data_IF_801578088687
#
_entry.id   IF_801578088687
#
_cell.length_a   1.000
_cell.length_b   1.000
_cell.length_c   1.000
_cell.angle_alpha   90.00
_cell.angle_beta   90.00
_cell.angle_gamma   90.00
#
_symmetry.space_group_name_H-M   'P 1'
#
loop_
_entity.id
_entity.type
_entity.pdbx_description
1 polymer ?
#
# COMPACT_ATOMS: atom_id res chain seq x y z
N UNK A 1 18.37 -5.94 12.75
CA UNK A 1 17.34 -7.33 11.98
C UNK A 1 17.64 -7.11 10.78
N UNK A 2 17.36 -8.49 9.97
CA UNK A 2 17.06 -8.91 8.44
C UNK A 2 15.82 -9.11 8.09
N UNK A 3 15.88 -8.65 7.30
CA UNK A 3 14.66 -8.42 6.23
C UNK A 3 14.73 -10.03 5.58
N UNK A 4 14.11 -11.17 5.50
CA UNK A 4 14.29 -12.18 4.73
C UNK A 4 12.76 -12.70 4.04
N UNK A 5 12.69 -13.05 2.84
CA UNK A 5 11.39 -12.95 1.82
C UNK A 5 11.79 -14.42 1.10
N UNK A 6 10.31 -15.19 0.85
CA UNK A 6 10.12 -16.38 0.75
C UNK A 6 9.29 -16.53 -0.12
N UNK A 7 9.47 -17.50 -0.74
CA UNK A 7 8.01 -17.58 -1.65
C UNK A 7 8.25 -17.93 -3.55
N UNK A 8 9.41 -18.34 -3.90
CA UNK A 8 9.82 -18.02 -5.49
C UNK A 8 9.94 -16.53 -5.70
N UNK A 9 10.34 -15.54 -5.15
CA UNK A 9 10.55 -14.40 -5.40
C UNK A 9 11.30 -13.92 -6.40
N UNK A 10 11.34 -13.18 -7.77
CA UNK A 10 12.43 -12.64 -8.29
C UNK A 10 12.77 -11.20 -7.83
N UNK A 11 13.65 -10.67 -8.94
CA UNK A 11 14.98 -10.04 -8.37
C UNK A 11 13.87 -8.84 -8.16
N UNK A 12 12.91 -8.15 -9.04
CA UNK A 12 11.77 -7.04 -8.12
C UNK A 12 10.97 -6.84 -7.26
N UNK A 13 10.83 -8.52 -7.05
CA UNK A 13 9.98 -8.66 -5.79
C UNK A 13 10.74 -8.75 -4.37
N UNK A 14 11.75 -9.01 -4.89
CA UNK A 14 12.88 -8.50 -3.31
C UNK A 14 13.34 -7.33 -3.33
N UNK A 15 13.34 -6.62 -4.15
CA UNK A 15 13.78 -5.39 -4.35
C UNK A 15 12.34 -4.53 -3.67
N UNK A 16 11.29 -4.86 -3.75
CA UNK A 16 9.84 -3.92 -3.18
C UNK A 16 10.22 -4.47 -2.10
N UNK A 17 10.11 -5.26 -1.77
CA UNK A 17 10.37 -5.84 -0.05
C UNK A 17 11.40 -5.21 0.61
N UNK A 18 12.88 -4.58 -0.13
CA UNK A 18 13.58 -4.31 0.93
C UNK A 18 12.98 -2.57 0.67
N UNK A 19 12.42 -1.78 -0.13
CA UNK A 19 12.24 -0.70 0.57
C UNK A 19 10.81 -0.63 0.71
N UNK A 20 9.80 -1.46 1.25
CA UNK A 20 8.96 -1.38 1.96
C UNK A 20 9.53 -1.52 3.15
N UNK A 21 10.57 -2.39 3.73
CA UNK A 21 11.40 -2.51 5.08
C UNK A 21 12.28 -0.82 5.29
N UNK A 22 12.82 -0.54 4.42
CA UNK A 22 13.20 0.77 4.31
C UNK A 22 12.03 2.18 4.63
N UNK A 23 11.08 1.84 4.54
CA UNK A 23 9.85 2.83 4.61
C UNK A 23 9.55 2.22 6.46
N UNK A 24 9.68 1.46 6.76
CA UNK A 24 8.69 1.10 8.12
C UNK A 24 9.77 1.30 9.05
N UNK A 25 10.99 1.26 9.00
CA UNK A 25 12.27 1.51 9.43
C UNK A 25 12.25 3.00 9.73
N UNK A 26 11.71 3.63 8.58
CA UNK A 26 12.11 5.02 8.50
C UNK A 26 11.06 5.78 9.63
N UNK A 27 9.92 5.37 9.71
CA UNK A 27 8.72 5.88 10.50
C UNK A 27 8.21 4.50 11.68
N UNK A 28 8.79 3.74 11.91
CA UNK A 28 8.95 3.24 13.35
C UNK A 28 9.59 3.74 14.55
N UNK A 29 9.24 4.34 15.96
CA UNK A 29 9.79 4.79 16.60
C UNK A 29 10.90 3.39 17.55
N UNK A 30 10.20 1.75 17.36
CA UNK A 30 10.13 0.88 17.79
C UNK A 30 12.37 0.77 17.10
N UNK A 31 12.71 -0.34 17.65
CA UNK A 31 13.84 -0.37 17.26
C UNK A 31 13.76 -1.55 16.09
N UNK A 32 13.46 -1.24 15.03
CA UNK A 32 12.90 -2.43 14.12
C UNK A 32 14.33 -2.44 13.63
N UNK A 33 15.19 -2.18 13.48
CA UNK A 33 16.85 -2.23 12.83
C UNK A 33 17.32 -3.87 14.15
N UNK A 34 16.37 -4.14 14.91
CA UNK A 34 16.70 -5.27 15.97
C UNK A 34 15.89 -6.45 15.82
N UNK A 35 15.05 -6.25 14.75
CA UNK A 35 13.81 -6.78 14.28
C UNK A 35 14.00 -7.57 13.10
N UNK A 36 14.25 -9.25 13.11
CA UNK A 36 14.36 -10.05 12.16
C UNK A 36 12.61 -10.06 11.34
N UNK A 37 12.71 -9.64 10.08
CA UNK A 37 11.10 -9.61 9.70
C UNK A 37 11.11 -11.52 8.52
N UNK A 38 10.54 -11.79 8.76
CA UNK A 38 10.24 -12.95 7.82
C UNK A 38 8.78 -12.75 7.25
N UNK A 39 8.82 -12.76 5.93
CA UNK A 39 8.04 -12.46 4.76
C UNK A 39 7.66 -13.89 4.04
N UNK A 40 6.61 -14.39 4.03
CA UNK A 40 6.27 -15.57 2.84
C UNK A 40 5.38 -15.38 2.07
N UNK A 41 5.45 -15.16 0.60
CA UNK A 41 4.29 -15.35 -0.54
C UNK A 41 4.15 -17.11 -0.07
N UNK A 42 2.74 -16.86 -0.38
CA UNK A 42 2.02 -18.04 -0.44
C UNK A 42 1.50 -18.22 -1.86
N UNK A 43 0.64 -19.03 -2.75
CA UNK A 43 0.16 -19.62 -3.88
C UNK A 43 1.13 -18.50 -4.94
N UNK A 44 1.90 -18.88 -4.98
CA UNK A 44 2.54 -17.85 -6.24
C UNK A 44 2.21 -18.92 -7.51
N UNK A 45 1.91 -19.80 -7.81
CA UNK A 45 1.90 -20.41 -8.74
C UNK A 45 3.20 -20.97 -9.03
N UNK A 46 3.45 -21.75 -10.29
CA UNK A 46 4.72 -22.07 -10.90
C UNK A 46 5.68 -21.37 -11.31
N UNK A 47 5.16 -20.47 -11.62
CA UNK A 47 6.22 -18.72 -12.11
C UNK A 47 6.85 -17.58 -10.91
N UNK A 48 6.23 -18.19 -10.21
CA UNK A 48 6.69 -17.02 -8.88
C UNK A 48 6.52 -16.16 -8.85
N UNK A 49 6.98 -15.11 -7.70
CA UNK A 49 5.83 -13.81 -8.18
C UNK A 49 7.30 -12.64 -8.54
N UNK A 50 6.95 -11.63 -9.59
CA UNK A 50 7.93 -10.96 -9.95
C UNK A 50 6.79 -9.30 -9.98
N UNK A 51 8.04 -8.59 -10.15
CA UNK A 51 7.48 -6.94 -9.84
C UNK A 51 7.03 -6.39 -8.46
N UNK A 52 6.82 -5.38 -8.81
CA UNK A 52 6.41 -4.26 -7.37
C UNK A 52 5.28 -4.04 -6.88
N UNK A 53 4.29 -4.56 -7.53
CA UNK A 53 2.87 -4.39 -7.13
C UNK A 53 2.04 -5.18 -5.98
N UNK A 54 2.75 -5.99 -5.22
CA UNK A 54 2.51 -6.62 -4.15
C UNK A 54 3.21 -5.44 -3.00
N UNK A 55 3.81 -4.52 -3.37
CA UNK A 55 4.56 -3.56 -1.93
C UNK A 55 3.30 -3.12 -1.32
N UNK A 56 2.35 -2.24 -1.15
CA UNK A 56 1.18 -2.11 -0.24
C UNK A 56 0.90 -3.39 0.16
N UNK A 57 0.67 -4.70 -0.15
CA UNK A 57 0.19 -5.73 0.56
C UNK A 57 1.10 -6.33 1.56
N UNK A 58 2.60 -5.87 1.09
CA UNK A 58 3.48 -6.50 2.13
C UNK A 58 3.92 -5.51 3.16
N UNK A 59 3.64 -3.97 2.69
CA UNK A 59 4.00 -3.26 3.95
C UNK A 59 2.32 -3.08 4.85
N UNK A 60 1.20 -3.47 4.35
CA UNK A 60 0.31 -3.95 5.42
C UNK A 60 0.39 -4.78 6.35
N UNK A 61 1.19 -5.82 5.61
CA UNK A 61 1.20 -6.90 6.48
C UNK A 61 2.07 -6.93 7.67
N UNK A 62 2.84 -6.11 7.18
CA UNK A 62 4.59 -6.38 8.14
C UNK A 62 3.97 -5.30 9.21
N UNK A 63 2.92 -4.21 9.21
CA UNK A 63 2.92 -3.36 9.91
C UNK A 63 1.39 -3.95 10.65
N UNK A 64 0.79 -4.76 10.10
CA UNK A 64 -0.13 -5.10 10.82
C UNK A 64 0.23 -6.24 12.07
N UNK A 65 1.53 -7.09 11.34
CA UNK A 65 2.20 -8.25 12.45
C UNK A 65 3.04 -7.05 13.86
N UNK A 66 3.23 -5.83 13.20
CA UNK A 66 4.32 -4.81 14.28
C UNK A 66 3.14 -4.12 15.07
N UNK A 67 1.76 -4.04 14.61
CA UNK A 67 0.97 -3.48 15.40
C UNK A 67 0.02 -4.27 16.42
N UNK A 68 0.37 -5.53 16.02
CA UNK A 68 -0.72 -6.57 16.63
C UNK A 68 -1.67 -6.17 16.31
N UNK A 69 -2.59 -5.94 15.21
CA UNK A 69 -3.77 -5.22 14.48
C UNK A 69 -4.01 -6.44 13.23
N UNK A 70 -5.67 -6.65 13.22
CA UNK A 70 -5.72 -7.69 12.14
C UNK A 70 -6.01 -7.09 10.76
N UNK A 71 -5.91 -7.62 9.52
CA UNK A 71 -6.12 -7.59 8.31
C UNK A 71 -7.72 -8.01 8.02
N UNK A 72 -8.58 -7.20 7.31
CA UNK A 72 -9.56 -7.53 6.72
C UNK A 72 -9.31 -8.58 5.73
N UNK A 73 -10.53 -9.83 5.72
CA UNK A 73 -10.10 -11.32 4.88
C UNK A 73 -10.69 -10.64 3.06
N UNK A 74 -11.88 -10.41 2.97
CA UNK A 74 -12.67 -10.23 2.11
C UNK A 74 -11.97 -9.07 0.95
N UNK A 75 -10.59 -8.41 1.64
CA UNK A 75 -9.93 -7.36 0.75
C UNK A 75 -8.42 -8.19 0.03
N UNK A 76 -9.03 -7.61 -1.30
CA UNK A 76 -7.75 -7.65 -2.28
C UNK A 76 -7.02 -6.49 -2.66
N UNK A 77 -6.01 -6.02 -2.93
CA UNK A 77 -5.05 -4.95 -3.04
C UNK A 77 -4.01 -5.44 -4.17
N UNK A 78 -3.75 -4.45 -5.00
CA UNK A 78 -2.24 -4.00 -5.50
C UNK A 78 -1.69 -2.72 -5.88
N UNK A 79 -0.74 -2.79 -5.71
CA UNK A 79 0.22 -1.24 -5.99
C UNK A 79 1.54 -1.15 -5.29
N UNK A 80 2.43 -0.39 -5.77
CA UNK A 80 3.31 -0.29 -6.02
C UNK A 80 3.98 1.13 -4.97
N UNK A 81 4.84 0.83 -3.98
CA UNK A 81 5.08 1.82 -2.98
C UNK A 81 6.08 2.68 -2.92
N UNK A 82 6.04 4.22 -2.83
CA UNK A 82 7.58 5.22 -3.26
C UNK A 82 7.94 4.68 -1.41
N UNK A 83 9.74 5.46 -1.39
CA UNK A 83 9.83 5.61 -0.12
C UNK A 83 9.28 6.98 0.69
N UNK A 84 8.14 7.62 -0.16
CA UNK A 84 7.52 8.34 1.05
C UNK A 84 6.17 8.14 1.02
N UNK A 85 5.85 6.90 0.44
CA UNK A 85 4.82 6.28 1.78
C UNK A 85 3.60 6.41 -0.02
N UNK A 86 3.56 7.37 -0.92
CA UNK A 86 2.64 6.87 -2.36
C UNK A 86 2.50 5.69 -2.87
N UNK A 87 1.20 5.39 -3.14
CA UNK A 87 1.08 4.42 -4.02
C UNK A 87 1.10 4.69 -5.37
N UNK A 88 2.58 3.77 -5.71
CA UNK A 88 2.24 4.28 -7.43
C UNK A 88 1.49 3.31 -7.87
N UNK A 89 1.28 3.52 -9.78
CA UNK A 89 0.22 2.34 -10.51
C UNK A 89 1.40 1.31 -10.93
N UNK A 90 0.09 0.45 -11.04
CA UNK A 90 0.85 -0.82 -11.57
C UNK A 90 0.32 -1.64 -13.11
N UNK A 91 0.67 -2.58 -13.49
CA UNK A 91 -0.57 -2.89 -14.63
C UNK A 91 -1.39 -4.19 -14.83
N UNK A 92 -1.80 -4.19 -15.44
CA UNK A 92 -2.94 -4.95 -15.49
C UNK A 92 -4.58 -4.82 -14.30
N UNK A 93 -4.25 -4.25 -13.67
CA UNK A 93 -5.31 -3.72 -12.81
C UNK A 93 -6.94 -4.34 -13.30
N UNK A 94 -7.19 -3.90 -14.21
CA UNK A 94 -8.41 -4.79 -14.70
C UNK A 94 -8.92 -6.14 -14.39
N UNK A 95 -7.27 -7.25 -15.00
CA UNK A 95 -7.28 -8.41 -14.86
C UNK A 95 -7.59 -8.64 -13.04
N UNK A 96 -6.50 -7.99 -12.05
CA UNK A 96 -6.76 -8.31 -11.03
C UNK A 96 -7.98 -8.10 -10.33
N UNK A 97 -8.72 -7.13 -10.87
CA UNK A 97 -9.93 -6.86 -10.04
C UNK A 97 -11.16 -7.63 -10.19
N UNK A 98 -11.06 -8.37 -11.55
CA UNK A 98 -11.54 -9.60 -11.89
C UNK A 98 -10.94 -10.66 -11.09
N UNK A 99 -9.70 -11.59 -10.97
CA UNK A 99 -9.32 -12.24 -10.39
C UNK A 99 -9.88 -12.13 -8.58
N UNK A 100 -10.41 -10.87 -8.49
CA UNK A 100 -10.22 -11.09 -7.02
C UNK A 100 -11.73 -11.20 -6.46
N UNK A 101 -12.69 -10.61 -7.53
CA UNK A 101 -14.18 -10.75 -7.70
C UNK A 101 -14.61 -11.97 -8.18
N UNK A 102 -13.75 -12.95 -8.83
CA UNK A 102 -14.42 -14.41 -8.87
C UNK A 102 -13.52 -15.50 -7.35
N UNK A 103 -12.45 -14.57 -6.65
CA UNK A 103 -12.27 -15.10 -5.76
C UNK A 103 -12.67 -14.84 -3.98
N UNK A 104 -14.00 -14.40 -4.36
CA UNK A 104 -14.91 -13.96 -3.42
C UNK A 104 -14.32 -12.87 -2.49
N UNK A 105 -13.83 -11.65 -3.08
CA UNK A 105 -13.09 -10.53 -2.57
C UNK A 105 -14.65 -9.99 -2.59
N UNK A 106 -14.79 -9.10 -1.52
CA UNK A 106 -15.38 -7.83 -1.53
C UNK A 106 -15.38 -6.47 -1.75
N UNK A 107 -13.85 -6.26 -1.42
CA UNK A 107 -13.52 -5.32 -1.92
C UNK A 107 -11.75 -5.27 -2.51
N UNK A 108 -11.13 -4.13 -3.42
CA UNK A 108 -9.95 -4.36 -3.85
C UNK A 108 -9.61 -2.52 -3.56
N UNK A 109 -8.31 -2.90 -2.95
CA UNK A 109 -7.51 -1.42 -3.27
C UNK A 109 -6.51 -2.14 -4.45
N UNK A 110 -6.85 -0.41 -4.95
CA UNK A 110 -6.38 0.08 -6.50
C UNK A 110 -5.23 1.15 -6.18
N UNK A 111 -4.08 1.19 -6.73
CA UNK A 111 -3.74 2.82 -7.31
C UNK A 111 -4.68 4.06 -7.87
N UNK A 112 -4.79 4.81 -7.12
CA UNK A 112 -5.65 6.07 -8.15
C UNK A 112 -5.22 6.37 -8.99
N UNK A 113 -3.98 6.44 -9.54
CA UNK A 113 -3.45 6.72 -10.98
C UNK A 113 -3.93 5.44 -12.06
N UNK A 114 -4.92 4.43 -11.32
CA UNK A 114 -4.96 3.16 -12.55
C UNK A 114 -6.73 3.42 -12.41
N UNK A 115 -6.98 4.22 -11.87
CA UNK A 115 -8.40 4.10 -11.95
C UNK A 115 -9.13 4.52 -13.49
N UNK A 116 -8.59 4.89 -14.17
CA UNK A 116 -8.99 5.17 -15.39
C UNK A 116 -8.76 4.33 -16.83
N UNK A 117 -8.01 3.30 -16.06
CA UNK A 117 -7.34 1.74 -16.61
C UNK A 117 -8.51 0.87 -16.42
N UNK A 118 -9.34 1.03 -15.43
CA UNK A 118 -10.12 -0.36 -15.23
C UNK A 118 -11.31 -0.53 -15.94
N UNK A 119 -11.70 -1.26 -16.80
CA UNK A 119 -12.22 -1.66 -17.77
C UNK A 119 -12.54 -3.18 -17.64
N UNK A 120 -13.72 -3.67 -15.98
CA UNK A 120 -14.45 -4.75 -15.33
C UNK A 120 -15.17 -4.63 -16.72
N UNK A 121 -15.72 -6.00 -16.85
CA UNK A 121 -16.68 -6.71 -17.97
C UNK A 121 -18.35 -6.26 -16.27
N UNK A 122 -19.24 -6.44 -17.13
CA UNK A 122 -20.66 -5.75 -16.39
C UNK A 122 -21.24 -6.68 -14.93
N UNK A 123 -20.52 -7.82 -15.59
CA UNK A 123 -21.05 -9.09 -14.60
C UNK A 123 -19.88 -9.23 -13.08
N UNK A 124 -18.83 -8.11 -12.91
CA UNK A 124 -17.90 -7.75 -11.95
C UNK A 124 -18.11 -6.63 -11.08
N UNK A 125 -19.33 -5.57 -11.53
CA UNK A 125 -18.79 -4.42 -11.00
C UNK A 125 -19.85 -4.42 -9.76
N UNK A 126 -21.04 -5.40 -9.60
CA UNK A 126 -21.54 -5.41 -8.59
C UNK A 126 -20.91 -6.35 -7.39
N UNK A 127 -20.10 -7.44 -7.79
CA UNK A 127 -19.56 -8.42 -7.57
C UNK A 127 -18.30 -7.65 -5.98
N UNK A 128 -17.57 -6.69 -6.72
CA UNK A 128 -16.46 -6.31 -5.99
C UNK A 128 -16.75 -4.47 -5.90
N UNK A 129 -16.45 -3.99 -4.82
CA UNK A 129 -16.27 -2.46 -4.37
C UNK A 129 -15.11 -2.01 -4.63
N UNK A 130 -14.66 -1.45 -5.50
CA UNK A 130 -13.06 -0.44 -5.76
C UNK A 130 -13.19 0.59 -5.15
N UNK A 131 -12.03 0.78 -4.48
CA UNK A 131 -11.06 1.71 -4.05
C UNK A 131 -9.63 1.78 -4.14
N UNK A 132 -9.73 3.83 -4.90
CA UNK A 132 -8.40 3.52 -5.26
C UNK A 132 -8.31 4.34 -4.33
N UNK A 133 -6.75 4.72 -3.89
CA UNK A 133 -5.78 5.16 -2.81
C UNK A 133 -4.58 5.55 -3.46
N UNK A 134 -4.05 6.76 -2.92
CA UNK A 134 -2.69 7.57 -3.35
C UNK A 134 -1.94 7.44 -2.04
N UNK A 135 -1.79 7.03 -1.10
CA UNK A 135 -0.94 6.71 -0.01
C UNK A 135 -1.19 5.58 0.75
N UNK A 136 -0.25 5.64 1.51
CA UNK A 136 -0.16 3.87 2.41
C UNK A 136 -0.89 3.78 3.56
N UNK A 137 -1.46 5.43 4.19
CA UNK A 137 -2.23 5.61 5.47
C UNK A 137 -3.86 5.01 4.96
N UNK A 138 -4.15 5.76 3.50
CA UNK A 138 -5.42 5.17 2.72
C UNK A 138 -5.86 3.36 2.99
N UNK A 139 -4.39 2.99 2.55
CA UNK A 139 -4.98 1.55 2.39
C UNK A 139 -4.81 1.04 3.74
N UNK A 140 -4.11 0.81 5.22
CA UNK A 140 -4.20 1.25 6.15
C UNK A 140 -5.20 1.07 6.87
N UNK A 141 -6.18 2.50 6.51
CA UNK A 141 -7.27 2.68 6.55
C UNK A 141 -8.38 1.92 6.67
N UNK A 142 -8.26 1.45 5.14
CA UNK A 142 -9.50 0.32 4.57
C UNK A 142 -8.91 -1.10 5.27
N UNK A 143 -7.44 -1.76 5.29
CA UNK A 143 -7.24 -3.24 5.52
C UNK A 143 -7.31 -3.28 6.99
N UNK A 144 -6.84 -2.85 7.39
CA UNK A 144 -6.52 -3.09 9.42
C UNK A 144 -7.65 -2.71 9.78
N UNK A 145 -8.14 -3.86 11.11
CA UNK A 145 -9.05 -3.84 11.90
C UNK A 145 -8.57 -3.42 13.27
N UNK A 146 -10.11 -2.56 13.88
CA UNK A 146 -9.69 -1.68 14.85
C UNK A 146 -9.06 -0.39 14.72
N UNK A 147 -8.98 0.32 15.63
CA UNK A 147 -8.76 1.79 15.88
C UNK A 147 -7.47 1.57 15.95
N UNK A 148 -6.35 2.23 15.50
CA UNK A 148 -4.85 2.47 15.95
C UNK A 148 -4.44 3.22 17.01
N UNK A 149 -3.86 2.86 17.80
CA UNK A 149 -3.82 3.99 19.24
C UNK A 149 -2.80 5.06 18.56
N UNK A 150 -2.97 5.98 19.59
CA UNK A 150 -2.64 7.64 18.75
C UNK A 150 -1.26 7.85 18.56
N UNK A 151 -0.51 7.05 18.94
CA UNK A 151 1.32 6.74 18.96
C UNK A 151 1.58 5.93 17.95
N UNK A 152 0.98 4.66 17.35
CA UNK A 152 1.29 3.54 16.66
C UNK A 152 1.60 4.22 15.23
N UNK A 153 2.42 3.52 15.05
CA UNK A 153 3.00 3.48 13.51
C UNK A 153 2.00 3.77 12.37
N UNK A 154 0.68 3.56 12.38
CA UNK A 154 -0.38 3.88 11.68
C UNK A 154 -0.51 4.98 11.96
N UNK A 155 -0.91 5.85 12.88
CA UNK A 155 -1.18 7.32 13.44
C UNK A 155 -0.02 8.20 12.70
N UNK A 156 1.30 7.74 12.78
CA UNK A 156 2.69 8.27 12.10
C UNK A 156 2.44 8.29 10.70
N UNK A 157 2.04 7.41 10.19
CA UNK A 157 1.97 7.36 8.63
C UNK A 157 0.89 8.52 7.94
N UNK A 158 -0.29 8.39 8.84
CA UNK A 158 -1.57 9.41 8.54
C UNK A 158 -0.96 10.57 8.45
N UNK A 159 -0.24 11.18 9.74
CA UNK A 159 0.33 12.59 10.08
C UNK A 159 0.49 12.93 9.18
N UNK A 160 1.69 12.22 8.37
CA UNK A 160 2.63 13.20 7.03
C UNK A 160 1.83 13.23 5.76
N UNK A 161 0.40 12.73 5.60
CA UNK A 161 -0.18 13.32 4.74
C UNK A 161 -0.83 14.22 4.97
N UNK A 162 -1.44 14.32 6.45
CA UNK A 162 -2.07 15.93 6.83
C UNK A 162 -1.37 17.00 6.67
N UNK A 163 0.23 16.79 6.96
CA UNK A 163 1.40 17.86 7.13
C UNK A 163 1.56 18.43 5.59
N UNK A 164 1.53 17.37 4.60
CA UNK A 164 1.91 17.76 3.12
C UNK A 164 0.61 18.30 2.55
N UNK A 165 -0.58 18.52 2.54
CA UNK A 165 -1.88 19.52 2.08
C UNK A 165 -1.42 20.61 2.53
N UNK A 166 -0.71 21.19 3.88
CA UNK A 166 -0.82 22.63 4.47
C UNK A 166 -0.03 23.31 4.14
N UNK A 167 1.34 22.60 3.39
CA UNK A 167 2.41 23.17 3.03
C UNK A 167 2.08 23.70 1.16
N UNK A 168 0.79 23.69 0.61
CA UNK A 168 0.64 23.74 -0.57
C UNK A 168 0.20 25.61 -0.82
N UNK A 169 -0.21 25.82 0.33
CA UNK A 169 -0.68 27.24 0.08
C UNK A 169 0.50 28.40 0.09
N UNK A 170 1.16 28.18 -1.03
CA UNK A 170 1.96 29.54 -1.96
C UNK A 170 1.30 30.80 -1.85
N UNK A 171 1.16 31.83 -1.00
CA UNK A 171 1.04 33.26 -1.36
C UNK A 171 1.92 33.55 -2.99
N UNK A 172 0.90 34.21 -3.73
CA UNK A 172 1.43 34.44 -5.18
C UNK A 172 2.29 36.24 -4.87
N UNK A 173 3.20 35.88 -5.33
CA UNK A 173 3.71 37.36 -5.32
C UNK A 173 2.88 38.68 -5.65
N UNK A 174 2.46 39.77 -4.47
CA UNK A 174 2.16 40.47 -4.53
C UNK A 174 2.43 41.79 -6.09
N UNK A 175 1.85 42.29 -6.77
CA UNK A 175 2.36 42.96 -8.10
C UNK A 175 2.54 44.66 -6.79
N UNK A 176 3.68 45.24 -7.70
CA UNK A 176 3.24 46.62 -6.88
C UNK A 176 2.66 47.32 -7.83
N UNK A 177 1.76 48.63 -7.30
CA UNK A 177 1.32 49.78 -8.11
C UNK A 177 2.36 50.24 -8.81
N UNK A 178 1.60 50.96 -10.10
CA UNK A 178 2.74 52.25 -10.41
C UNK A 178 2.29 53.79 -10.06
N UNK A 179 3.18 54.07 -9.79
CA UNK A 179 2.98 55.70 -9.69
C UNK A 179 2.82 55.77 -11.19
#
# INVERSE_FOLDING_TARGET
GQVIATGQLQEMAEESVQNVSAIIKKFSDENISEKDIHIQFVQTGQQGVDGDSASITVATAVISALEDVGVSQDLAMTGSLSVRGDVLPVGGVTHKIEAAAKAGCKRVIIPQANEQDVMIEDEYEDMVEIIPVSHISEVLDVALEGEAETDSLVARLKNITGSALQDGSVAGPSSPSPQ
#
